data_IF_855428127011
#
_entry.id   IF_855428127011
#
_cell.length_a   1.000
_cell.length_b   1.000
_cell.length_c   1.000
_cell.angle_alpha   90.00
_cell.angle_beta   90.00
_cell.angle_gamma   90.00
#
_symmetry.space_group_name_H-M   'P 1'
#
loop_
_entity.id
_entity.type
_entity.pdbx_description
1 polymer ?
#
# COMPACT_ATOMS: atom_id res chain seq x y z
N UNK A 1 -17.95 22.60 61.41
CA UNK A 1 -17.53 21.80 60.07
C UNK A 1 -17.85 22.15 58.30
N UNK A 2 -16.28 23.37 57.91
CA UNK A 2 -17.26 24.17 56.61
C UNK A 2 -16.17 23.82 55.34
N UNK A 3 -16.33 23.46 54.50
CA UNK A 3 -16.34 22.76 53.42
C UNK A 3 -15.92 23.64 52.62
N UNK A 4 -15.06 24.59 51.65
CA UNK A 4 -15.37 25.10 50.98
C UNK A 4 -14.54 24.52 49.76
N UNK A 5 -15.22 25.06 48.51
CA UNK A 5 -15.15 24.60 47.44
C UNK A 5 -13.41 24.83 46.44
N UNK A 6 -12.42 24.18 45.99
CA UNK A 6 -12.11 25.12 44.77
C UNK A 6 -12.02 23.92 43.70
N UNK A 7 -12.48 24.12 42.76
CA UNK A 7 -12.03 23.84 41.02
C UNK A 7 -11.17 24.22 40.79
N UNK A 8 -10.13 24.59 39.67
CA UNK A 8 -10.12 24.93 38.36
C UNK A 8 -10.26 23.70 37.27
N UNK A 9 -11.35 24.07 36.04
CA UNK A 9 -10.82 25.09 34.69
C UNK A 9 -9.76 24.20 33.98
N UNK A 10 -9.42 23.31 33.24
CA UNK A 10 -10.17 23.32 31.56
C UNK A 10 -8.68 24.59 30.81
N UNK A 11 -7.87 23.80 29.79
CA UNK A 11 -8.37 24.60 28.26
C UNK A 11 -7.31 23.25 27.68
N UNK A 12 -8.27 22.85 26.73
CA UNK A 12 -7.93 22.76 24.89
C UNK A 12 -6.61 22.49 24.75
N UNK A 13 -6.31 21.79 23.72
CA UNK A 13 -6.01 21.74 22.26
C UNK A 13 -7.46 20.32 21.38
N UNK A 14 -7.80 21.40 20.74
CA UNK A 14 -8.53 20.96 19.97
C UNK A 14 -7.41 20.44 18.48
N UNK A 15 -7.71 19.44 17.75
CA UNK A 15 -7.50 19.31 16.52
C UNK A 15 -8.82 18.44 15.87
N UNK A 16 -10.39 19.54 15.72
CA UNK A 16 -11.24 19.02 15.05
C UNK A 16 -10.78 19.03 13.39
N UNK A 17 -10.72 18.51 12.53
CA UNK A 17 -11.47 18.22 11.22
C UNK A 17 -11.83 16.73 11.19
N UNK A 18 -13.40 16.49 11.69
CA UNK A 18 -14.75 16.76 10.20
C UNK A 18 -13.70 16.86 9.14
N UNK A 19 -13.89 15.18 8.65
CA UNK A 19 -14.06 14.88 7.44
C UNK A 19 -15.24 14.08 7.64
N UNK A 20 -16.75 14.39 7.50
CA UNK A 20 -17.39 13.39 7.00
C UNK A 20 -17.51 13.16 5.76
N UNK A 21 -16.95 12.19 5.47
CA UNK A 21 -17.23 11.18 4.32
C UNK A 21 -18.88 10.43 4.49
N UNK A 22 -19.52 11.48 3.56
CA UNK A 22 -20.99 10.89 2.72
C UNK A 22 -20.15 10.03 2.10
N UNK A 23 -20.68 8.48 2.24
CA UNK A 23 -20.44 7.84 0.92
C UNK A 23 -20.65 8.69 -0.33
N UNK A 24 -19.70 8.28 -1.86
CA UNK A 24 -19.95 8.67 -2.38
C UNK A 24 -21.29 7.95 -3.24
N UNK A 25 -22.21 8.76 -3.21
CA UNK A 25 -23.92 8.27 -3.87
C UNK A 25 -22.93 7.87 -5.54
N UNK A 26 -22.53 6.88 -6.10
CA UNK A 26 -22.20 6.63 -7.42
C UNK A 26 -22.77 7.30 -8.31
N UNK A 27 -22.38 8.55 -8.18
CA UNK A 27 -23.32 9.55 -9.83
C UNK A 27 -21.97 8.45 -10.62
N UNK A 28 -22.52 7.36 -11.40
CA UNK A 28 -22.04 7.30 -12.49
C UNK A 28 -22.94 8.17 -13.59
N UNK A 29 -21.93 8.98 -13.98
CA UNK A 29 -21.81 10.30 -14.90
C UNK A 29 -21.23 9.86 -16.00
N UNK A 30 -21.98 9.62 -17.15
CA UNK A 30 -22.14 8.73 -18.68
C UNK A 30 -20.75 9.29 -18.58
N UNK A 31 -19.77 9.91 -18.44
CA UNK A 31 -18.15 9.53 -18.85
C UNK A 31 -18.20 8.45 -20.12
N UNK A 32 -18.81 8.81 -21.51
CA UNK A 32 -18.39 7.60 -22.69
C UNK A 32 -17.38 7.14 -22.90
N UNK A 33 -16.42 6.87 -22.16
CA UNK A 33 -14.89 6.32 -22.29
C UNK A 33 -15.00 4.72 -22.47
N UNK A 34 -15.54 4.61 -23.26
CA UNK A 34 -16.15 2.86 -23.47
C UNK A 34 -15.41 1.56 -22.79
N UNK A 35 -15.66 1.08 -22.05
CA UNK A 35 -15.45 0.28 -20.64
C UNK A 35 -14.62 -1.03 -21.72
N UNK A 36 -13.63 -1.36 -21.64
CA UNK A 36 -12.78 -2.40 -22.90
C UNK A 36 -12.52 -3.24 -21.23
N UNK A 37 -13.38 -4.56 -21.60
CA UNK A 37 -13.12 -5.87 -21.17
C UNK A 37 -12.41 -6.83 -22.10
N UNK A 38 -10.98 -7.24 -21.47
CA UNK A 38 -10.49 -8.02 -21.89
C UNK A 38 -9.73 -8.90 -20.59
N UNK A 39 -9.43 -10.50 -21.43
CA UNK A 39 -8.57 -11.55 -21.35
C UNK A 39 -7.57 -10.76 -19.98
N UNK A 40 -7.55 -11.86 -18.77
CA UNK A 40 -6.43 -11.79 -18.20
C UNK A 40 -4.81 -12.08 -18.93
N UNK A 41 -4.93 -13.11 -20.03
CA UNK A 41 -4.20 -14.17 -20.85
C UNK A 41 -3.91 -12.88 -21.37
N UNK A 42 -4.46 -11.97 -22.50
CA UNK A 42 -3.91 -10.82 -23.43
C UNK A 42 -3.04 -9.65 -22.90
N UNK A 43 -3.34 -9.84 -21.32
CA UNK A 43 -2.60 -8.77 -20.29
C UNK A 43 -1.53 -9.71 -19.20
N UNK A 44 -1.09 -11.25 -20.14
CA UNK A 44 -0.53 -11.95 -19.42
C UNK A 44 0.73 -12.16 -20.23
N UNK A 45 2.19 -12.30 -19.82
CA UNK A 45 2.93 -12.40 -20.51
C UNK A 45 4.30 -13.81 -19.70
N UNK A 46 4.52 -14.83 -20.59
CA UNK A 46 5.28 -16.25 -19.62
C UNK A 46 6.46 -16.42 -20.65
N UNK A 47 6.28 -15.65 -21.60
CA UNK A 47 7.75 -15.96 -22.51
C UNK A 47 7.62 -14.32 -23.83
N UNK A 48 9.25 -14.16 -24.28
CA UNK A 48 9.66 -13.10 -25.14
C UNK A 48 8.14 -12.60 -25.92
N UNK A 49 7.39 -14.02 -26.73
CA UNK A 49 6.35 -13.82 -27.86
C UNK A 49 5.36 -12.80 -27.04
N UNK A 50 4.51 -12.99 -25.68
CA UNK A 50 3.77 -12.41 -25.01
C UNK A 50 4.30 -11.05 -24.50
N UNK A 51 5.37 -10.60 -24.33
CA UNK A 51 6.10 -9.87 -24.11
C UNK A 51 5.91 -8.83 -25.70
N UNK A 52 6.49 -9.01 -26.96
CA UNK A 52 6.09 -8.55 -27.98
C UNK A 52 4.43 -8.01 -28.30
N UNK A 53 3.45 -9.13 -27.79
CA UNK A 53 2.54 -9.26 -28.38
C UNK A 53 1.90 -7.65 -26.98
N UNK A 54 2.57 -7.51 -26.04
CA UNK A 54 1.89 -6.63 -25.30
C UNK A 54 2.70 -4.79 -25.58
N UNK A 55 3.66 -5.04 -26.19
CA UNK A 55 4.23 -4.18 -27.20
C UNK A 55 3.09 -3.49 -28.05
N UNK A 56 2.77 -4.67 -28.71
CA UNK A 56 1.78 -4.05 -30.13
C UNK A 56 0.43 -3.71 -29.59
N UNK A 57 -0.49 -4.23 -28.03
CA UNK A 57 -1.18 -3.84 -27.54
C UNK A 57 -0.91 -2.04 -27.62
N UNK A 58 0.18 -1.77 -27.06
CA UNK A 58 0.46 0.04 -26.40
C UNK A 58 0.63 0.57 -27.84
N UNK A 59 1.46 0.03 -29.46
CA UNK A 59 1.85 0.56 -30.47
C UNK A 59 -0.14 1.37 -31.02
N UNK A 60 -1.31 0.04 -30.39
CA UNK A 60 -1.95 0.01 -31.47
C UNK A 60 -3.23 1.03 -30.35
N UNK A 61 -2.14 1.51 -28.85
CA UNK A 61 -3.24 2.05 -28.17
C UNK A 61 -4.19 1.37 -27.74
N UNK A 62 -4.64 0.05 -27.81
CA UNK A 62 -5.37 -0.79 -26.79
C UNK A 62 -5.18 -0.41 -25.47
N UNK A 63 -5.98 -0.05 -25.05
CA UNK A 63 -6.15 0.12 -23.34
C UNK A 63 -7.53 -0.71 -22.64
N UNK A 64 -6.82 -1.72 -21.77
CA UNK A 64 -8.10 -2.28 -21.10
C UNK A 64 -8.42 -1.74 -19.64
N UNK A 65 -9.88 -1.65 -19.47
CA UNK A 65 -9.55 -1.11 -18.63
C UNK A 65 -11.06 -1.82 -17.06
N UNK A 66 -11.17 -3.22 -17.35
CA UNK A 66 -11.61 -4.13 -16.91
C UNK A 66 -11.30 -5.55 -17.01
N UNK A 67 -10.28 -6.67 -16.44
CA UNK A 67 -9.90 -7.71 -16.83
C UNK A 67 -10.82 -9.05 -16.06
N UNK A 68 -10.63 -9.75 -17.38
CA UNK A 68 -11.69 -11.65 -16.98
C UNK A 68 -10.75 -12.21 -17.00
N UNK A 69 -10.00 -12.96 -15.05
CA UNK A 69 -9.22 -13.71 -15.15
C UNK A 69 -7.94 -13.36 -14.63
N UNK A 70 -6.75 -14.32 -14.72
CA UNK A 70 -5.41 -13.63 -14.01
C UNK A 70 -4.67 -12.81 -14.93
N UNK A 71 -3.86 -11.83 -14.22
CA UNK A 71 -3.15 -11.75 -15.58
C UNK A 71 -2.15 -12.17 -14.55
N UNK A 72 -1.02 -12.70 -15.33
CA UNK A 72 0.25 -13.51 -14.95
C UNK A 72 1.71 -13.19 -15.68
N UNK A 73 2.52 -12.69 -15.01
CA UNK A 73 3.73 -12.20 -15.47
C UNK A 73 4.54 -13.13 -15.00
N UNK A 74 5.18 -13.55 -15.62
CA UNK A 74 6.00 -14.81 -15.19
C UNK A 74 7.41 -15.41 -15.91
N UNK A 75 8.42 -16.11 -15.70
CA UNK A 75 9.68 -16.32 -16.12
C UNK A 75 10.14 -15.52 -17.54
N UNK A 76 10.59 -14.33 -17.18
CA UNK A 76 10.51 -13.45 -17.84
C UNK A 76 12.32 -13.10 -17.27
N UNK A 77 13.29 -13.23 -17.78
CA UNK A 77 14.53 -12.72 -17.40
C UNK A 77 15.23 -11.77 -18.90
N UNK A 78 15.69 -10.91 -18.24
CA UNK A 78 16.30 -9.72 -18.73
C UNK A 78 16.02 -9.34 -20.82
N UNK A 79 14.34 -9.23 -20.16
CA UNK A 79 13.42 -8.54 -21.15
C UNK A 79 13.10 -7.30 -20.84
N UNK A 80 13.11 -6.49 -21.98
CA UNK A 80 12.39 -4.92 -21.62
C UNK A 80 11.18 -5.12 -21.41
N UNK A 81 10.28 -5.27 -20.27
CA UNK A 81 8.69 -5.37 -19.54
C UNK A 81 7.77 -4.14 -20.32
N UNK A 82 7.11 -4.04 -21.17
CA UNK A 82 6.25 -3.04 -21.47
C UNK A 82 5.06 -2.54 -19.97
N UNK A 83 5.62 -1.83 -18.95
CA UNK A 83 5.14 -1.83 -18.12
C UNK A 83 3.43 -0.79 -18.01
N UNK A 84 3.76 0.48 -19.26
CA UNK A 84 2.57 1.53 -19.67
C UNK A 84 1.56 0.46 -19.96
N UNK A 85 1.12 -0.54 -20.46
CA UNK A 85 0.26 -1.53 -20.83
C UNK A 85 -0.92 -1.75 -19.46
N UNK A 86 -0.62 -1.50 -18.43
CA UNK A 86 -1.35 -1.70 -16.98
C UNK A 86 -2.18 -0.24 -16.79
N UNK A 87 -1.79 1.12 -17.46
CA UNK A 87 -1.92 2.73 -17.49
C UNK A 87 -3.59 3.00 -16.96
N UNK A 88 -4.41 2.04 -17.81
CA UNK A 88 -5.76 2.21 -17.30
C UNK A 88 -6.58 0.91 -17.12
N UNK A 89 -5.72 0.00 -16.44
CA UNK A 89 -6.74 -0.89 -15.77
C UNK A 89 -7.05 -0.38 -14.42
N UNK A 90 -8.76 -0.86 -14.25
CA UNK A 90 -9.10 -0.39 -13.06
C UNK A 90 -9.85 -1.58 -12.26
N UNK A 91 -10.35 -2.74 -12.67
CA UNK A 91 -10.45 -3.97 -12.41
C UNK A 91 -10.11 -5.12 -12.42
N UNK A 92 -9.89 -6.25 -11.81
CA UNK A 92 -9.43 -7.35 -11.80
C UNK A 92 -10.37 -8.20 -11.65
N UNK A 93 -10.96 -8.95 -12.13
CA UNK A 93 -11.96 -10.30 -11.73
C UNK A 93 -10.81 -11.46 -11.99
N UNK A 94 -9.66 -11.65 -10.79
CA UNK A 94 -8.68 -12.65 -11.07
C UNK A 94 -7.46 -12.12 -9.88
N UNK A 95 -6.27 -12.72 -10.32
CA UNK A 95 -5.26 -12.96 -9.20
C UNK A 95 -4.51 -11.77 -10.06
N UNK A 96 -3.31 -10.92 -9.88
CA UNK A 96 -2.44 -10.35 -10.78
C UNK A 96 -1.30 -10.96 -9.84
N UNK A 97 -0.10 -11.88 -10.73
CA UNK A 97 0.83 -13.19 -10.68
C UNK A 97 1.80 -12.37 -11.50
N UNK A 98 3.09 -12.18 -10.43
CA UNK A 98 3.91 -11.76 -10.58
C UNK A 98 5.27 -12.97 -10.48
N UNK A 99 5.49 -13.77 -10.90
CA UNK A 99 6.60 -15.05 -11.06
C UNK A 99 7.48 -15.05 -11.53
N UNK A 100 9.10 -15.51 -10.83
CA UNK A 100 10.25 -16.06 -11.27
C UNK A 100 10.52 -14.93 -12.30
N UNK A 101 10.38 -14.11 -12.46
CA UNK A 101 10.96 -12.91 -13.28
C UNK A 101 12.56 -12.77 -12.17
N UNK A 102 13.09 -12.56 -13.36
CA UNK A 102 14.50 -11.60 -13.34
C UNK A 102 15.04 -10.17 -14.21
N UNK A 103 15.17 -9.23 -13.43
CA UNK A 103 16.04 -8.11 -14.43
C UNK A 103 14.95 -8.23 -15.68
N UNK A 104 13.90 -7.70 -15.22
CA UNK A 104 12.62 -7.22 -16.28
C UNK A 104 12.20 -5.78 -16.37
N UNK A 105 13.12 -4.96 -16.55
CA UNK A 105 13.12 -3.38 -16.99
C UNK A 105 13.21 -2.95 -15.79
N UNK A 106 13.64 -1.79 -16.33
CA UNK A 106 13.98 -0.29 -14.73
C UNK A 106 12.78 0.16 -14.04
N UNK A 107 11.60 -0.34 -14.32
CA UNK A 107 10.68 0.45 -14.06
C UNK A 107 9.48 -0.30 -13.76
N UNK A 108 8.78 0.04 -12.41
CA UNK A 108 7.89 -0.80 -12.08
C UNK A 108 6.91 -1.36 -12.71
N UNK A 109 6.31 -2.93 -12.07
CA UNK A 109 5.10 -2.82 -12.94
C UNK A 109 3.97 -2.46 -11.95
N UNK A 110 3.41 -1.22 -12.79
CA UNK A 110 2.75 0.03 -12.21
C UNK A 110 1.03 -0.03 -12.44
N UNK A 111 0.27 -0.03 -11.74
CA UNK A 111 -0.65 -0.10 -12.09
C UNK A 111 -1.92 1.29 -11.33
N UNK A 112 -1.54 2.25 -11.98
CA UNK A 112 -2.30 3.83 -11.54
C UNK A 112 -3.65 3.85 -10.95
N UNK A 113 -4.36 3.06 -12.09
CA UNK A 113 -5.88 3.23 -12.19
C UNK A 113 -6.85 2.13 -11.28
N UNK A 114 -5.79 1.20 -10.98
CA UNK A 114 -6.67 -0.08 -10.23
C UNK A 114 -7.48 0.41 -8.93
N UNK A 115 -8.64 0.12 -9.29
CA UNK A 115 -9.12 0.38 -7.64
C UNK A 115 -9.77 -1.19 -6.90
N UNK A 116 -10.03 -1.90 -7.87
CA UNK A 116 -10.83 -3.38 -7.52
C UNK A 116 -9.54 -4.61 -7.78
N UNK A 117 -8.97 -5.20 -7.10
CA UNK A 117 -8.83 -7.04 -7.55
C UNK A 117 -9.47 -7.62 -6.71
N UNK A 118 -10.77 -8.58 -7.25
CA UNK A 118 -11.28 -9.50 -6.84
C UNK A 118 -11.17 -11.07 -7.33
N UNK A 119 -10.82 -12.15 -6.32
CA UNK A 119 -10.07 -13.14 -6.92
C UNK A 119 -10.71 -14.10 -6.54
N UNK A 120 -11.04 -15.11 -6.83
CA UNK A 120 -11.97 -16.57 -6.51
C UNK A 120 -11.07 -17.87 -6.16
N UNK A 121 -9.29 -17.68 -6.59
CA UNK A 121 -8.96 -19.00 -6.09
C UNK A 121 -7.84 -18.79 -5.84
N UNK A 122 -7.08 -17.79 -6.05
CA UNK A 122 -5.25 -17.08 -5.11
C UNK A 122 -5.51 -15.97 -4.78
N UNK A 123 -4.93 -15.38 -3.75
CA UNK A 123 -4.46 -14.06 -3.13
C UNK A 123 -4.56 -13.40 -4.45
N UNK A 124 -5.42 -12.06 -4.17
CA UNK A 124 -5.51 -10.87 -5.45
C UNK A 124 -4.26 -10.63 -5.76
N UNK A 125 -3.40 -10.37 -5.49
CA UNK A 125 -1.62 -10.17 -5.66
C UNK A 125 -0.56 -11.10 -5.28
N UNK A 126 0.13 -11.76 -5.78
CA UNK A 126 0.85 -12.63 -5.94
C UNK A 126 2.23 -12.10 -6.46
N UNK A 127 3.18 -11.77 -5.27
CA UNK A 127 4.74 -11.71 -5.92
C UNK A 127 5.52 -12.94 -5.50
N UNK A 128 6.09 -13.28 -6.23
CA UNK A 128 6.82 -14.59 -5.67
C UNK A 128 8.35 -15.15 -6.56
N UNK A 129 9.09 -15.42 -5.95
CA UNK A 129 10.49 -15.75 -6.49
C UNK A 129 11.04 -14.82 -7.60
N UNK A 130 11.00 -13.07 -7.63
CA UNK A 130 11.42 -12.65 -8.22
C UNK A 130 12.84 -11.80 -8.19
N UNK A 131 13.47 -11.56 -9.26
CA UNK A 131 15.28 -10.66 -8.52
C UNK A 131 15.19 -9.58 -9.57
N UNK A 132 15.25 -8.48 -8.69
CA UNK A 132 15.06 -7.22 -9.22
C UNK A 132 13.81 -6.52 -10.10
N UNK A 133 12.41 -6.98 -9.44
CA UNK A 133 11.67 -6.42 -9.80
C UNK A 133 11.12 -5.87 -8.67
N UNK A 134 10.15 -4.53 -9.36
CA UNK A 134 9.56 -4.27 -8.56
C UNK A 134 7.93 -3.50 -8.70
N UNK A 135 6.94 -4.09 -8.18
CA UNK A 135 5.82 -3.77 -8.14
C UNK A 135 5.11 -2.53 -7.33
N UNK A 136 3.84 -1.88 -8.10
CA UNK A 136 3.07 -1.11 -7.83
C UNK A 136 1.39 -0.97 -7.88
N UNK A 137 1.17 -0.48 -6.99
CA UNK A 137 0.10 0.07 -7.50
C UNK A 137 -0.61 1.62 -7.06
N UNK A 138 -1.76 2.25 -8.10
CA UNK A 138 -1.86 3.35 -8.00
C UNK A 138 -2.65 3.94 -6.46
N UNK A 139 -2.51 5.23 -6.35
CA UNK A 139 -3.45 5.68 -4.94
C UNK A 139 -5.31 5.45 -5.13
N UNK A 140 -5.63 5.14 -6.03
CA UNK A 140 -6.66 4.87 -6.31
C UNK A 140 -7.25 3.58 -5.76
N UNK A 141 -6.03 2.63 -5.33
CA UNK A 141 -6.39 1.43 -4.65
C UNK A 141 -7.48 1.39 -3.75
N UNK A 142 -8.47 0.73 -3.64
CA UNK A 142 -9.32 0.69 -2.78
C UNK A 142 -9.85 -0.77 -2.12
N UNK A 143 -9.50 -1.64 -3.27
CA UNK A 143 -10.05 -2.90 -2.33
C UNK A 143 -9.42 -4.37 -2.92
N UNK A 144 -9.15 -5.22 -2.03
CA UNK A 144 -8.73 -6.63 -2.43
C UNK A 144 -9.60 -7.46 -1.88
N UNK A 145 -10.41 -8.23 -2.75
CA UNK A 145 -11.09 -9.16 -2.50
C UNK A 145 -11.06 -10.73 -2.78
N UNK A 146 -10.37 -11.60 -1.67
CA UNK A 146 -9.96 -13.14 -1.82
C UNK A 146 -11.02 -13.93 -1.48
N UNK A 147 -11.70 -14.60 -2.03
CA UNK A 147 -12.92 -15.76 -1.46
C UNK A 147 -11.98 -17.34 -1.02
N UNK A 148 -11.00 -17.40 -1.60
CA UNK A 148 -10.05 -18.82 -1.64
C UNK A 148 -9.41 -18.63 -0.44
N UNK A 149 -8.07 -17.89 -0.02
CA UNK A 149 -7.14 -17.67 0.49
C UNK A 149 -7.44 -16.88 2.10
N UNK A 150 -6.75 -17.59 2.97
CA UNK A 150 -6.98 -17.05 4.55
C UNK A 150 -5.95 -15.46 4.25
N UNK A 151 -5.40 -15.69 2.86
CA UNK A 151 -4.23 -14.57 3.30
C UNK A 151 -4.88 -13.64 1.65
N UNK A 152 -4.78 -12.08 1.56
CA UNK A 152 -5.12 -11.15 0.65
C UNK A 152 -3.88 -11.01 -0.09
N UNK A 153 -2.70 -10.92 0.42
CA UNK A 153 -1.30 -10.77 -0.20
C UNK A 153 -0.52 -11.48 0.01
N UNK A 154 -0.12 -12.43 -1.28
CA UNK A 154 1.81 -13.26 -1.07
C UNK A 154 2.64 -12.76 -1.61
N UNK A 155 3.72 -12.16 -0.73
CA UNK A 155 5.01 -11.89 -1.49
C UNK A 155 5.96 -12.62 -0.44
N UNK A 156 6.61 -14.09 -1.47
CA UNK A 156 7.64 -14.65 -0.66
C UNK A 156 8.82 -15.14 -1.86
N UNK A 157 9.72 -15.21 -1.39
CA UNK A 157 11.12 -15.63 -1.98
C UNK A 157 11.69 -14.73 -3.09
N UNK A 158 11.41 -13.51 -2.79
CA UNK A 158 11.91 -12.42 -3.23
C UNK A 158 13.45 -12.22 -3.10
N UNK A 159 14.79 -11.86 -3.45
CA UNK A 159 15.53 -11.52 -3.61
C UNK A 159 15.87 -10.17 -3.48
N UNK A 160 15.06 -9.03 -3.57
CA UNK A 160 15.15 -7.63 -3.37
C UNK A 160 13.49 -7.19 -3.06
N UNK A 161 13.81 -5.76 -2.39
CA UNK A 161 12.33 -5.48 -1.63
C UNK A 161 11.48 -4.66 -3.35
N UNK A 162 10.16 -5.74 -3.48
CA UNK A 162 9.59 -5.76 -4.22
C UNK A 162 9.02 -4.89 -4.73
N UNK A 163 8.08 -4.62 -3.13
CA UNK A 163 7.25 -3.21 -2.65
C UNK A 163 7.70 -2.54 -1.96
N UNK A 164 7.41 -0.88 -1.60
CA UNK A 164 8.02 -0.19 -0.39
C UNK A 164 6.63 0.05 0.06
N UNK A 165 7.11 0.56 1.67
CA UNK A 165 6.39 1.06 2.49
C UNK A 165 4.96 1.68 2.25
N UNK A 166 5.02 2.63 1.11
CA UNK A 166 3.68 3.55 0.67
C UNK A 166 2.87 2.26 -0.12
N UNK A 167 3.42 1.34 -0.98
CA UNK A 167 2.16 0.44 -1.26
C UNK A 167 2.21 -0.83 -0.58
N UNK A 168 3.17 -1.32 0.21
CA UNK A 168 2.65 -2.44 1.76
C UNK A 168 1.11 -1.37 2.17
N UNK A 169 1.06 0.20 2.49
CA UNK A 169 0.32 0.74 3.33
C UNK A 169 -1.04 0.73 2.41
N UNK A 170 -0.87 0.48 1.30
CA UNK A 170 -2.09 0.98 0.20
C UNK A 170 -2.65 -0.49 0.12
N UNK A 171 -1.82 -1.35 -0.02
CA UNK A 171 -2.15 -3.08 -0.31
C UNK A 171 -2.97 -2.95 1.46
N UNK A 172 -2.60 -2.77 2.37
CA UNK A 172 -3.14 -3.29 3.71
C UNK A 172 -4.27 -2.49 3.71
N UNK A 173 -4.73 -1.27 3.88
CA UNK A 173 -5.94 -0.34 3.46
C UNK A 173 -6.96 -0.76 2.50
N UNK A 174 -6.50 -0.90 1.52
CA UNK A 174 -7.76 -2.36 0.64
C UNK A 174 -7.59 -3.84 0.88
N UNK A 175 -6.87 -4.15 1.91
CA UNK A 175 -7.69 -5.45 2.29
C UNK A 175 -8.51 -5.08 3.71
N UNK A 176 -8.82 -4.42 4.18
CA UNK A 176 -10.00 -3.67 5.25
C UNK A 176 -11.21 -4.78 5.24
N UNK A 177 -11.47 -5.55 6.14
CA UNK A 177 -11.03 -5.46 7.64
C UNK A 177 -9.94 -7.10 8.14
N UNK A 178 -9.86 -7.26 6.82
CA UNK A 178 -9.38 -8.46 6.85
C UNK A 178 -8.00 -8.82 6.21
N UNK A 179 -7.28 -7.80 5.73
CA UNK A 179 -6.15 -7.58 5.56
C UNK A 179 -5.32 -8.63 5.90
N UNK A 180 -4.57 -9.29 5.10
CA UNK A 180 -3.46 -10.52 5.50
C UNK A 180 -2.47 -10.86 4.29
N UNK A 181 -1.32 -10.88 5.14
CA UNK A 181 0.13 -10.68 4.28
C UNK A 181 0.58 -12.10 4.15
N UNK A 182 1.03 -12.53 3.44
CA UNK A 182 1.50 -13.58 3.68
C UNK A 182 3.45 -13.60 2.71
N UNK A 183 4.32 -13.30 3.55
CA UNK A 183 5.45 -12.45 3.56
C UNK A 183 6.73 -13.38 4.14
N UNK A 184 7.69 -13.18 3.53
CA UNK A 184 9.17 -13.69 3.73
C UNK A 184 9.78 -12.91 4.88
N UNK A 185 10.75 -12.99 5.88
CA UNK A 185 11.43 -12.49 6.50
C UNK A 185 12.13 -11.06 6.01
N UNK A 186 11.99 -11.34 4.59
CA UNK A 186 13.31 -10.02 3.88
C UNK A 186 12.36 -8.37 3.17
N UNK A 187 10.96 -8.68 4.18
CA UNK A 187 10.68 -7.02 4.04
C UNK A 187 11.13 -6.27 4.67
N UNK A 188 12.60 -5.72 4.27
CA UNK A 188 13.42 -4.97 5.24
C UNK A 188 11.96 -3.20 4.76
N UNK A 189 12.10 -2.93 6.36
CA UNK A 189 11.35 -1.62 6.59
C UNK A 189 12.81 -1.26 6.59
N UNK A 190 13.14 0.08 5.81
CA UNK A 190 14.19 0.81 6.05
C UNK A 190 13.55 1.82 6.72
N UNK A 191 13.48 1.84 7.72
CA UNK A 191 13.07 3.33 8.93
C UNK A 191 13.57 4.25 8.50
N UNK A 192 13.03 4.96 7.12
CA UNK A 192 13.41 6.70 6.83
C UNK A 192 13.27 6.94 8.55
N UNK A 193 15.05 7.65 8.13
CA UNK A 193 15.86 8.28 9.20
C UNK A 193 15.93 8.00 10.83
N UNK A 194 16.27 6.53 10.53
CA UNK A 194 16.66 5.91 11.76
C UNK A 194 17.18 6.73 12.86
N UNK A 195 18.24 7.11 12.26
CA UNK A 195 19.89 7.68 12.89
C UNK A 195 18.54 9.39 13.65
N UNK A 196 18.10 9.99 12.84
CA UNK A 196 17.21 10.99 13.12
C UNK A 196 16.40 10.96 14.35
N UNK A 197 15.52 9.79 14.03
CA UNK A 197 14.25 9.67 15.13
C UNK A 197 15.19 8.99 16.74
N UNK A 198 16.11 8.42 16.68
CA UNK A 198 16.93 7.87 18.08
C UNK A 198 17.45 8.99 18.39
N UNK A 199 18.38 10.11 17.99
CA UNK A 199 18.43 11.34 18.51
C UNK A 199 17.13 12.32 19.26
N UNK A 200 16.56 12.69 18.48
CA UNK A 200 15.17 12.91 18.53
C UNK A 200 14.54 12.29 20.19
N UNK A 201 14.27 10.86 20.00
CA UNK A 201 13.99 10.51 21.08
C UNK A 201 14.68 10.58 22.33
N UNK A 202 16.15 10.19 22.21
CA UNK A 202 17.02 10.75 23.43
C UNK A 202 16.39 12.24 23.75
N UNK A 203 16.53 13.11 22.64
CA UNK A 203 16.45 14.38 23.55
C UNK A 203 15.66 14.59 24.35
N UNK A 204 13.92 14.81 23.47
CA UNK A 204 13.21 14.73 24.25
C UNK A 204 12.73 13.95 25.42
N UNK A 205 13.57 12.42 25.32
CA UNK A 205 13.27 12.16 27.01
C UNK A 205 13.85 12.34 28.00
N UNK A 206 15.36 13.12 27.40
CA UNK A 206 16.18 13.71 28.64
C UNK A 206 15.52 14.84 29.26
N UNK A 207 14.77 16.20 28.33
CA UNK A 207 13.65 17.01 28.09
C UNK A 207 13.07 16.50 29.35
N UNK A 208 12.14 15.81 29.04
CA UNK A 208 11.28 15.31 30.08
C UNK A 208 11.32 14.83 31.54
N UNK A 209 13.23 14.72 31.76
CA UNK A 209 13.40 13.76 32.74
C UNK A 209 13.66 14.56 33.61
N UNK A 210 14.71 15.98 32.89
CA UNK A 210 15.01 17.55 33.73
C UNK A 210 14.10 18.05 34.05
N UNK A 211 12.77 18.25 33.10
CA UNK A 211 11.67 19.13 33.37
C UNK A 211 10.78 18.36 34.34
N UNK A 212 10.74 16.99 34.86
CA UNK A 212 10.28 15.90 36.29
C UNK A 212 10.94 16.41 37.24
N UNK A 213 12.34 16.64 37.19
CA UNK A 213 13.53 16.83 38.18
C UNK A 213 12.62 18.60 38.96
N UNK A 214 12.77 19.55 37.88
CA UNK A 214 12.64 20.92 38.09
C UNK A 214 11.70 21.14 39.01
N UNK A 215 10.30 20.57 38.07
CA UNK A 215 8.92 20.78 39.13
C UNK A 215 9.15 19.57 40.09
N UNK A 216 9.76 18.71 40.60
CA UNK A 216 9.72 18.56 42.17
C UNK A 216 10.30 18.71 42.55
N UNK A 217 11.56 19.71 42.54
CA UNK A 217 12.06 20.30 42.81
C UNK A 217 11.46 21.68 43.33
N UNK A 218 10.95 22.40 42.65
CA UNK A 218 9.90 23.49 43.05
C UNK A 218 8.51 23.27 44.15
N UNK A 219 7.82 21.89 43.74
CA UNK A 219 7.11 21.45 44.56
C UNK A 219 7.27 21.18 45.80
N UNK A 220 8.73 20.72 45.98
CA UNK A 220 9.31 20.15 47.33
C UNK A 220 9.80 21.10 48.04
N UNK A 221 10.09 22.86 47.40
CA UNK A 221 10.87 23.68 48.02
C UNK A 221 10.12 24.72 48.06
N UNK A 222 9.08 25.14 47.57
CA UNK A 222 7.39 25.73 47.50
C UNK A 222 7.15 25.63 48.97
N UNK A 223 7.25 24.45 49.82
CA UNK A 223 6.41 23.95 50.63
C UNK A 223 6.82 25.05 51.84
N UNK A 224 6.08 26.20 52.45
CA UNK A 224 6.17 26.97 53.42
C UNK A 224 6.25 26.03 54.79
N UNK A 225 6.66 26.07 55.22
CA UNK A 225 6.74 24.99 56.68
C UNK A 225 5.41 25.67 57.20
N UNK A 226 5.27 24.56 57.27
CA UNK A 226 3.31 24.87 58.06
C UNK A 226 3.49 24.15 59.78
#
# INVERSE_FOLDING_TARGET
MQTSRVLPIIILFLCSAVLSIAAPKAEFGPDYRKYRRCSGQDLSAKNEEDVLRLHWLLKKQIFCTHVIGDIVIANLSDVPFPTNVYQRVRTVWGSIVIWNNSHIGHAPIYFPRLHLVNSTFLPPIVLLQNNDVRFEVGDKFQKAISSAANFTYAVLLNTNPIIDMGQYNLMWLAGYPSASFLTDSRFSAEICLENLFKSLAGALGFLFVALSVAFSTVAFYDRKAV
#
